data_IF_511272634106
#
_entry.id   IF_511272634106
#
_cell.length_a   1.000
_cell.length_b   1.000
_cell.length_c   1.000
_cell.angle_alpha   90.00
_cell.angle_beta   90.00
_cell.angle_gamma   90.00
#
_symmetry.space_group_name_H-M   'P 1'
#
loop_
_entity.id
_entity.type
_entity.pdbx_description
1 polymer ?
#
# COMPACT_ATOMS: atom_id res chain seq x y z
N UNK A 1 12.10 27.69 3.10
CA UNK A 1 12.24 27.45 4.47
C UNK A 1 11.64 26.59 4.59
N UNK A 2 10.55 26.74 5.35
CA UNK A 2 9.77 25.82 6.34
C UNK A 2 10.08 23.76 5.23
N UNK A 3 9.68 24.21 4.72
CA UNK A 3 9.87 22.69 4.22
C UNK A 3 11.27 21.68 4.90
N UNK A 4 12.45 22.63 4.50
CA UNK A 4 13.56 21.97 4.63
C UNK A 4 13.46 22.40 6.30
N UNK A 5 13.46 22.84 7.23
CA UNK A 5 13.46 23.04 8.37
C UNK A 5 12.58 21.92 9.24
N UNK A 6 11.42 21.66 8.37
CA UNK A 6 10.75 20.80 9.24
C UNK A 6 11.61 19.38 8.10
N UNK A 7 11.91 19.15 7.57
CA UNK A 7 12.59 18.12 7.00
C UNK A 7 13.51 17.67 7.90
N UNK A 8 15.13 18.83 8.13
CA UNK A 8 15.65 18.36 8.86
C UNK A 8 15.25 18.56 11.05
N UNK A 9 14.30 18.59 11.39
CA UNK A 9 13.88 18.67 12.51
C UNK A 9 13.06 16.65 12.46
N UNK A 10 12.57 16.69 11.23
CA UNK A 10 12.57 15.31 11.14
C UNK A 10 13.41 14.42 11.40
N UNK A 11 14.91 14.77 10.68
CA UNK A 11 15.67 13.92 10.65
C UNK A 11 16.39 13.86 11.89
N UNK A 12 16.73 14.82 12.78
CA UNK A 12 17.01 15.17 13.91
C UNK A 12 16.09 14.52 15.11
N UNK A 13 15.20 14.36 14.90
CA UNK A 13 14.34 13.60 15.43
C UNK A 13 14.25 11.90 15.64
N UNK A 14 14.67 11.84 14.05
CA UNK A 14 14.68 9.98 13.96
C UNK A 14 16.08 9.62 14.54
N UNK A 15 17.37 10.39 14.29
CA UNK A 15 18.75 10.45 14.60
C UNK A 15 18.79 9.97 16.39
N UNK A 16 18.15 11.23 16.38
CA UNK A 16 18.10 11.56 17.93
C UNK A 16 17.43 10.04 18.86
N UNK A 17 16.41 9.73 18.21
CA UNK A 17 15.43 8.17 18.35
C UNK A 17 16.72 7.37 18.63
N UNK A 18 17.30 7.06 17.83
CA UNK A 18 18.02 5.99 17.35
C UNK A 18 19.46 5.96 18.08
N UNK A 19 19.88 6.76 18.85
CA UNK A 19 20.59 7.13 19.32
C UNK A 19 20.11 6.97 20.85
N UNK A 20 18.81 7.39 21.30
CA UNK A 20 18.42 7.30 22.73
C UNK A 20 18.12 5.43 22.74
N UNK A 21 17.82 4.98 21.86
CA UNK A 21 17.39 3.87 21.85
C UNK A 21 18.73 2.90 21.85
N UNK A 22 19.25 3.08 21.14
CA UNK A 22 21.03 2.44 21.10
C UNK A 22 20.89 1.60 19.96
N UNK A 23 21.46 2.10 18.85
CA UNK A 23 21.47 1.13 17.27
C UNK A 23 22.06 -0.19 17.99
N UNK A 24 22.67 -0.64 18.68
CA UNK A 24 22.81 -1.99 18.71
C UNK A 24 21.72 -2.62 19.34
N UNK A 25 20.88 -2.03 20.40
CA UNK A 25 19.65 -2.59 20.58
C UNK A 25 18.63 -2.71 19.79
N UNK A 26 18.45 -1.85 18.64
CA UNK A 26 17.63 -2.17 17.59
C UNK A 26 17.94 -3.51 16.92
N UNK A 27 19.31 -3.29 16.40
CA UNK A 27 19.61 -4.52 15.90
C UNK A 27 19.74 -6.16 16.55
N UNK A 28 19.68 -5.70 17.84
CA UNK A 28 19.40 -7.45 18.71
C UNK A 28 17.81 -7.16 18.61
N UNK A 29 17.25 -6.43 18.78
CA UNK A 29 15.61 -7.04 18.57
C UNK A 29 14.90 -7.30 17.09
N UNK A 30 15.99 -6.56 16.02
CA UNK A 30 15.59 -6.76 14.85
C UNK A 30 16.42 -8.51 14.50
N UNK A 31 17.53 -8.66 15.08
CA UNK A 31 17.63 -10.30 14.50
C UNK A 31 16.95 -11.31 15.74
N UNK A 32 16.49 -11.11 16.65
CA UNK A 32 15.35 -12.07 17.96
C UNK A 32 14.34 -12.26 16.70
N UNK A 33 14.19 -11.74 15.54
CA UNK A 33 13.07 -12.42 14.82
C UNK A 33 13.50 -13.34 14.00
N UNK A 34 13.00 -14.63 14.66
CA UNK A 34 13.59 -15.56 13.28
C UNK A 34 12.25 -15.72 12.61
N UNK A 35 12.81 -16.32 11.31
CA UNK A 35 11.68 -16.72 10.14
C UNK A 35 10.29 -17.07 10.51
N UNK A 36 9.92 -17.75 11.18
CA UNK A 36 8.62 -17.91 11.89
C UNK A 36 7.72 -16.84 12.48
N UNK A 37 8.53 -15.74 13.22
CA UNK A 37 8.13 -14.48 13.94
C UNK A 37 7.47 -13.58 12.27
N UNK A 38 8.59 -13.44 11.19
CA UNK A 38 8.43 -12.72 10.10
C UNK A 38 7.31 -13.41 9.38
N UNK A 39 6.69 -14.95 9.34
CA UNK A 39 6.00 -15.51 8.95
C UNK A 39 4.18 -15.13 9.07
N UNK A 40 4.66 -15.16 10.86
CA UNK A 40 3.32 -14.85 11.54
C UNK A 40 3.17 -13.51 11.28
N UNK A 41 3.55 -12.48 10.93
CA UNK A 41 3.50 -11.49 10.76
C UNK A 41 3.00 -10.98 9.36
N UNK A 42 3.64 -11.48 8.21
CA UNK A 42 3.66 -11.42 6.85
C UNK A 42 2.45 -12.22 6.28
N UNK A 43 2.19 -13.14 7.02
CA UNK A 43 0.48 -13.90 6.69
C UNK A 43 -0.47 -12.99 6.44
N UNK A 44 -1.01 -12.74 7.94
CA UNK A 44 -2.81 -11.79 7.73
C UNK A 44 -2.29 -10.77 7.19
N UNK A 45 -0.73 -10.05 6.75
CA UNK A 45 -0.81 -8.76 5.94
C UNK A 45 -0.86 -9.50 4.09
N UNK A 46 -0.52 -9.97 3.71
CA UNK A 46 -0.68 -10.58 2.89
C UNK A 46 -2.23 -11.34 2.81
N UNK A 47 -2.81 -12.29 3.22
CA UNK A 47 -4.31 -12.24 3.63
C UNK A 47 -4.98 -11.28 3.07
N UNK A 48 -4.63 -9.95 4.08
CA UNK A 48 -5.40 -9.13 3.92
C UNK A 48 -5.53 -8.71 2.88
N UNK A 49 -4.17 -8.49 2.30
CA UNK A 49 -4.12 -8.04 1.15
C UNK A 49 -4.78 -8.49 -0.18
N UNK A 50 -4.76 -9.54 -0.39
CA UNK A 50 -5.59 -10.59 -1.22
C UNK A 50 -7.14 -10.89 -1.10
N UNK A 51 -7.72 -10.72 0.19
CA UNK A 51 -8.78 -10.32 0.79
C UNK A 51 -9.46 -8.89 -0.28
N UNK A 52 -8.96 -7.78 0.00
CA UNK A 52 -9.30 -6.70 -0.43
C UNK A 52 -9.16 -6.71 -2.16
N UNK A 53 -7.99 -7.65 -2.56
CA UNK A 53 -7.90 -7.22 -4.31
C UNK A 53 -9.02 -8.48 -4.68
N UNK A 54 -9.53 -9.72 -4.07
CA UNK A 54 -10.81 -9.75 -4.14
C UNK A 54 -11.82 -8.95 -3.95
N UNK A 55 -11.71 -8.10 -2.93
CA UNK A 55 -13.37 -7.30 -2.82
C UNK A 55 -13.42 -6.50 -4.20
N UNK A 56 -11.65 -6.00 -4.24
CA UNK A 56 -12.05 -5.00 -5.60
C UNK A 56 -12.34 -5.60 -6.92
N UNK A 57 -12.40 -6.85 -7.27
CA UNK A 57 -12.53 -7.94 -8.09
C UNK A 57 -13.90 -7.81 -8.26
N UNK A 58 -14.68 -7.93 -7.28
CA UNK A 58 -16.39 -7.90 -7.40
C UNK A 58 -17.01 -6.31 -7.86
N UNK A 59 -15.99 -5.70 -7.19
CA UNK A 59 -16.67 -4.07 -7.90
C UNK A 59 -16.35 -3.90 -9.79
N UNK A 60 -15.41 -4.49 -9.94
CA UNK A 60 -14.87 -4.05 -11.36
C UNK A 60 -16.56 -4.80 -11.93
N UNK A 61 -17.15 -5.54 -11.56
CA UNK A 61 -18.70 -6.16 -12.40
C UNK A 61 -18.23 -6.68 -14.14
N UNK A 62 -18.68 -6.30 -14.91
CA UNK A 62 -18.45 -7.03 -16.28
C UNK A 62 -17.11 -7.26 -16.94
N UNK A 63 -16.08 -5.75 -16.10
CA UNK A 63 -14.74 -5.71 -16.73
C UNK A 63 -13.65 -6.99 -15.69
N UNK A 64 -14.33 -7.46 -14.60
CA UNK A 64 -13.51 -8.92 -14.30
C UNK A 64 -13.16 -9.64 -14.10
N UNK A 65 -13.65 -9.95 -15.84
CA UNK A 65 -12.68 -11.56 -16.27
C UNK A 65 -11.70 -10.78 -17.30
N UNK A 66 -11.95 -9.64 -17.73
CA UNK A 66 -10.91 -8.73 -18.20
C UNK A 66 -9.52 -9.10 -17.66
N UNK A 67 -9.61 -9.04 -15.99
CA UNK A 67 -8.10 -8.80 -15.34
C UNK A 67 -7.90 -9.76 -14.49
N UNK A 68 -6.78 -10.79 -14.85
CA UNK A 68 -6.56 -11.57 -14.19
C UNK A 68 -6.18 -11.46 -12.51
N UNK A 69 -6.98 -12.30 -11.07
CA UNK A 69 -6.68 -11.80 -10.06
C UNK A 69 -5.30 -11.61 -9.62
N UNK A 70 -4.63 -12.47 -9.67
CA UNK A 70 -2.69 -11.71 -9.47
C UNK A 70 -2.41 -10.45 -10.48
N UNK A 71 -3.02 -9.89 -11.12
CA UNK A 71 -2.66 -8.64 -12.31
C UNK A 71 -3.05 -7.47 -11.31
N UNK A 72 -4.58 -8.17 -11.40
CA UNK A 72 -5.45 -7.25 -10.39
C UNK A 72 -4.82 -6.75 -8.66
N UNK A 73 -4.23 -8.14 -8.01
CA UNK A 73 -3.34 -7.85 -7.21
C UNK A 73 -2.52 -7.14 -7.06
N UNK A 74 -1.53 -7.37 -8.22
CA UNK A 74 0.08 -6.35 -8.12
C UNK A 74 -0.22 -5.04 -8.75
N UNK A 75 -1.44 -4.79 -9.53
CA UNK A 75 -1.98 -3.28 -9.34
C UNK A 75 -2.44 -2.55 -8.26
N UNK A 76 -3.04 -3.20 -7.37
CA UNK A 76 -3.57 -2.78 -5.80
C UNK A 76 -2.17 -2.91 -5.52
N UNK A 77 -1.36 -3.43 -5.02
CA UNK A 77 0.16 -2.99 -4.35
C UNK A 77 0.70 -2.39 -4.70
N UNK A 78 0.92 -2.18 -6.26
CA UNK A 78 1.57 -0.99 -6.85
C UNK A 78 1.03 0.38 -6.69
N UNK A 79 -0.56 0.60 -6.62
CA UNK A 79 -1.11 1.52 -5.62
C UNK A 79 -0.83 2.18 -4.53
N UNK A 80 -1.09 0.84 -3.93
CA UNK A 80 -0.61 1.36 -2.19
C UNK A 80 0.79 1.41 -1.67
N UNK A 81 1.88 0.98 -2.39
CA UNK A 81 3.23 1.82 -2.63
C UNK A 81 3.48 3.00 -2.73
N UNK A 82 2.60 3.52 -3.84
CA UNK A 82 2.19 5.16 -4.02
C UNK A 82 1.53 5.87 -2.93
N UNK A 83 0.80 5.37 -2.19
CA UNK A 83 -0.03 5.91 -1.30
C UNK A 83 0.61 5.84 -0.33
N UNK A 84 1.62 4.99 0.30
CA UNK A 84 2.63 5.12 0.98
C UNK A 84 4.22 5.82 1.20
N UNK A 85 4.38 5.76 0.04
CA UNK A 85 5.80 6.91 -0.65
C UNK A 85 5.27 8.13 -0.89
N UNK A 86 4.66 8.33 -0.58
CA UNK A 86 3.87 9.95 -1.69
C UNK A 86 3.19 10.67 -0.32
N UNK A 87 3.66 12.30 -0.62
CA UNK A 87 3.04 13.16 0.17
C UNK A 87 1.63 13.67 -0.37
N UNK A 88 1.11 12.85 -1.44
CA UNK A 88 0.10 12.93 -1.98
C UNK A 88 -1.14 12.15 -0.53
N UNK A 89 -0.97 11.95 0.36
CA UNK A 89 -1.73 10.73 0.93
C UNK A 89 -2.49 9.71 0.31
N UNK A 90 -3.39 9.25 0.87
CA UNK A 90 -3.98 8.16 0.52
C UNK A 90 -5.16 8.54 -0.74
N UNK A 91 -4.16 9.39 -1.87
CA UNK A 91 -4.86 10.15 -2.96
C UNK A 91 -4.34 9.69 -4.43
N UNK A 92 -2.89 9.49 -3.96
CA UNK A 92 -2.32 8.79 -5.16
C UNK A 92 -2.06 8.04 -6.01
N UNK A 93 -2.16 6.91 -5.16
CA UNK A 93 -2.01 5.49 -5.89
C UNK A 93 -3.75 4.70 -6.31
N UNK A 94 -4.83 5.80 -6.29
CA UNK A 94 -6.25 5.43 -6.96
C UNK A 94 -6.09 5.53 -8.08
N UNK A 95 -5.67 6.82 -8.79
CA UNK A 95 -5.35 7.18 -10.13
C UNK A 95 -4.32 6.03 -11.05
N UNK A 96 -3.75 5.51 -10.08
CA UNK A 96 -2.74 4.71 -10.76
C UNK A 96 -3.14 3.38 -11.08
N UNK A 97 -4.20 3.17 -10.20
CA UNK A 97 -4.72 1.32 -9.95
C UNK A 97 -5.93 1.59 -11.15
N UNK A 98 -6.34 2.72 -11.38
CA UNK A 98 -7.18 2.64 -12.68
C UNK A 98 -6.68 3.12 -13.92
N UNK A 99 -5.64 3.75 -13.66
CA UNK A 99 -4.48 3.87 -15.15
C UNK A 99 -3.81 2.52 -15.45
N UNK A 100 -3.45 1.97 -14.69
CA UNK A 100 -2.79 0.29 -14.67
C UNK A 100 -4.14 -0.80 -15.21
N UNK A 101 -5.59 -0.56 -15.28
CA UNK A 101 -6.16 -1.06 -15.42
C UNK A 101 -6.91 -0.95 -17.06
N UNK A 102 -6.15 -0.05 -17.68
CA UNK A 102 -6.36 0.61 -18.68
C UNK A 102 -5.84 -0.34 -19.96
N UNK A 103 -4.68 -1.08 -20.09
CA UNK A 103 -4.41 -2.09 -20.73
C UNK A 103 -4.58 -3.45 -20.73
N UNK A 104 -5.77 -3.77 -19.89
CA UNK A 104 -6.92 -4.69 -19.57
C UNK A 104 -7.98 -4.76 -20.30
N UNK A 105 -8.62 -3.58 -20.94
CA UNK A 105 -9.92 -3.21 -21.61
C UNK A 105 -10.58 -2.42 -20.65
N UNK A 106 -10.15 -1.94 -19.26
CA UNK A 106 -11.20 -1.20 -18.99
C UNK A 106 -11.09 0.12 -18.74
N UNK A 107 -12.42 0.81 -19.11
CA UNK A 107 -12.43 2.10 -19.49
C UNK A 107 -11.92 2.98 -17.94
N UNK A 108 -11.27 4.49 -18.12
CA UNK A 108 -10.45 4.75 -16.74
C UNK A 108 -11.59 4.98 -16.30
N UNK A 109 -12.69 5.47 -16.56
CA UNK A 109 -14.05 5.92 -15.42
C UNK A 109 -14.61 4.78 -15.15
N UNK A 110 -14.84 3.72 -15.67
CA UNK A 110 -15.02 2.24 -15.10
C UNK A 110 -13.80 1.97 -14.14
N UNK A 111 -12.44 2.23 -14.37
CA UNK A 111 -11.38 1.88 -13.60
C UNK A 111 -11.41 2.50 -12.27
N UNK A 112 -11.51 3.76 -12.06
CA UNK A 112 -12.03 5.47 -11.26
C UNK A 112 -13.13 4.84 -10.28
N UNK A 113 -14.44 4.31 -10.90
CA UNK A 113 -15.51 4.20 -9.85
C UNK A 113 -15.44 2.95 -9.16
N UNK A 114 -14.56 1.67 -9.94
CA UNK A 114 -14.44 0.79 -9.28
C UNK A 114 -13.33 0.88 -7.97
N UNK A 115 -12.52 1.67 -8.42
CA UNK A 115 -11.38 1.90 -6.83
C UNK A 115 -12.40 2.69 -6.04
N UNK A 116 -12.79 3.57 -6.37
CA UNK A 116 -13.59 4.57 -4.93
C UNK A 116 -14.84 3.66 -4.70
N UNK A 117 -15.88 3.13 -5.10
CA UNK A 117 -16.12 1.72 -4.92
C UNK A 117 -15.57 1.17 -3.64
N UNK A 118 -14.62 -0.07 -3.77
CA UNK A 118 -13.86 -0.82 -3.23
C UNK A 118 -13.07 -0.06 -1.56
N UNK A 119 -12.76 1.35 -1.97
CA UNK A 119 -12.19 2.24 -1.00
C UNK A 119 -13.22 2.45 -0.04
N UNK A 120 -14.44 2.82 -0.35
CA UNK A 120 -15.67 3.25 0.42
C UNK A 120 -16.19 1.53 1.05
N UNK A 121 -16.30 0.91 0.26
CA UNK A 121 -16.65 -0.36 1.25
C UNK A 121 -15.75 -1.00 2.24
N UNK A 122 -14.23 -0.46 1.81
CA UNK A 122 -13.26 -1.15 3.08
C UNK A 122 -13.49 0.20 4.04
N UNK A 123 -14.05 1.19 4.25
CA UNK A 123 -14.01 2.12 5.41
C UNK A 123 -15.20 1.90 6.00
N UNK A 124 -16.52 1.87 5.28
CA UNK A 124 -18.22 1.43 5.82
C UNK A 124 -18.01 -0.07 6.59
#
# INVERSE_FOLDING_TARGET
MLRLALLFLGFLTLVGLIWHIGPSRILAAAAGFGPLALLLILLPSLLMYALEALGWRITLGRHAASVTFWRLFAIRTAGELVNMTTPTAYAGGEPLKAYLLKPHGVPIVDGLSSVVTAKTTMTI
#
